data_IF_445954408566
#
_entry.id   IF_445954408566
#
_cell.length_a   1.000
_cell.length_b   1.000
_cell.length_c   1.000
_cell.angle_alpha   90.00
_cell.angle_beta   90.00
_cell.angle_gamma   90.00
#
_symmetry.space_group_name_H-M   'P 1'
#
loop_
_entity.id
_entity.type
_entity.pdbx_description
1 polymer ?
#
# COMPACT_ATOMS: atom_id res chain seq x y z
N UNK A 1 2.61 6.18 -21.68
CA UNK A 1 1.57 7.50 -21.03
C UNK A 1 0.75 6.83 -20.06
N UNK A 2 0.02 7.75 -19.57
CA UNK A 2 -1.07 7.62 -18.18
C UNK A 2 -2.02 7.05 -18.44
N UNK A 3 -2.71 6.53 -20.16
CA UNK A 3 -3.70 5.99 -20.84
C UNK A 3 -2.96 4.18 -20.60
N UNK A 4 -1.76 4.18 -21.01
CA UNK A 4 -1.09 2.83 -21.19
C UNK A 4 -0.96 2.20 -20.07
N UNK A 5 -0.51 2.91 -18.51
CA UNK A 5 -0.20 2.46 -17.76
C UNK A 5 -2.09 2.43 -17.02
N UNK A 6 -2.45 3.24 -17.02
CA UNK A 6 -4.09 2.73 -16.41
C UNK A 6 -4.47 1.02 -17.29
N UNK A 7 -4.28 1.08 -18.76
CA UNK A 7 -4.82 0.00 -19.07
C UNK A 7 -3.69 -1.49 -18.57
N UNK A 8 -2.50 -0.79 -18.64
CA UNK A 8 -1.62 -2.42 -18.16
C UNK A 8 -1.91 -2.52 -16.48
N UNK A 9 -2.12 -1.62 -15.81
CA UNK A 9 -2.56 -1.75 -14.13
C UNK A 9 -4.39 -1.92 -14.17
N UNK A 10 -4.82 -2.63 -14.92
CA UNK A 10 -6.27 -2.84 -14.98
C UNK A 10 -7.23 -1.15 -14.30
N UNK A 11 -6.93 -0.37 -14.29
CA UNK A 11 -7.50 1.19 -13.49
C UNK A 11 -8.14 1.94 -14.62
N UNK A 12 -8.97 2.53 -13.90
CA UNK A 12 -9.50 3.65 -14.21
C UNK A 12 -8.67 4.70 -14.39
N UNK A 13 -8.23 5.60 -16.00
CA UNK A 13 -7.92 6.36 -15.74
C UNK A 13 -7.38 7.64 -15.04
N UNK A 14 -8.89 8.20 -14.35
CA UNK A 14 -8.32 9.50 -13.44
C UNK A 14 -7.96 8.96 -12.05
N UNK A 15 -7.96 7.43 -11.86
CA UNK A 15 -7.49 6.31 -10.55
C UNK A 15 -6.04 6.46 -11.00
N UNK A 16 -5.50 5.78 -11.95
CA UNK A 16 -4.37 5.76 -12.20
C UNK A 16 -3.67 7.00 -12.38
N UNK A 17 -3.94 7.82 -12.92
CA UNK A 17 -3.32 9.38 -12.53
C UNK A 17 -3.43 10.01 -11.23
N UNK A 18 -4.21 9.62 -10.21
CA UNK A 18 -4.16 10.16 -9.05
C UNK A 18 -2.83 9.09 -8.42
N UNK A 19 -3.19 8.12 -8.90
CA UNK A 19 -2.02 7.32 -7.99
C UNK A 19 -0.71 7.93 -8.13
N UNK A 20 -0.36 7.73 -9.76
CA UNK A 20 1.09 8.04 -10.40
C UNK A 20 1.34 10.10 -9.97
N UNK A 21 0.35 10.81 -9.49
CA UNK A 21 0.90 11.65 -8.44
C UNK A 21 1.16 11.68 -7.25
N UNK A 22 0.48 10.77 -6.41
CA UNK A 22 0.54 10.07 -5.43
C UNK A 22 2.40 9.79 -5.00
N UNK A 23 2.69 8.97 -5.71
CA UNK A 23 4.13 8.13 -5.73
C UNK A 23 5.23 9.27 -5.78
N UNK A 24 5.14 10.69 -6.45
CA UNK A 24 5.72 11.47 -6.54
C UNK A 24 6.52 11.97 -5.02
N UNK A 25 5.51 11.52 -4.15
CA UNK A 25 5.60 11.86 -2.42
C UNK A 25 6.51 10.57 -1.82
N UNK A 26 6.73 9.66 -2.63
CA UNK A 26 7.27 8.53 -2.06
C UNK A 26 8.90 7.73 -2.49
N UNK A 27 9.55 7.23 -1.70
CA UNK A 27 10.62 6.84 -2.73
C UNK A 27 9.86 5.06 -2.96
N UNK A 28 10.75 4.58 -3.56
CA UNK A 28 10.38 2.80 -4.13
C UNK A 28 10.96 1.92 -3.10
N UNK A 29 11.95 2.44 -1.97
CA UNK A 29 12.12 1.37 -1.00
C UNK A 29 11.08 1.92 0.26
N UNK A 30 10.95 3.12 0.51
CA UNK A 30 9.61 3.20 1.14
C UNK A 30 8.40 2.34 1.01
N UNK A 31 8.00 2.40 0.00
CA UNK A 31 6.89 1.85 -0.89
C UNK A 31 6.63 0.28 -0.72
N UNK A 32 8.50 -0.24 -0.53
CA UNK A 32 8.65 -1.68 -0.67
C UNK A 32 8.53 -1.99 1.06
N UNK A 33 9.32 -1.17 1.54
CA UNK A 33 8.98 -1.70 3.32
C UNK A 33 7.76 -1.61 3.56
N UNK A 34 6.74 -0.57 3.18
CA UNK A 34 5.48 -0.45 3.63
C UNK A 34 4.90 -1.95 2.88
N UNK A 35 4.98 -2.28 1.73
CA UNK A 35 4.20 -3.49 1.34
C UNK A 35 4.89 -5.16 2.35
N UNK A 36 5.85 -5.21 2.56
CA UNK A 36 6.83 -6.25 3.35
C UNK A 36 6.25 -6.27 4.58
N UNK A 37 5.99 -5.43 5.51
CA UNK A 37 5.38 -4.96 6.91
C UNK A 37 3.65 -5.29 6.42
N UNK A 38 3.27 -4.85 5.62
CA UNK A 38 1.84 -5.09 5.46
C UNK A 38 1.79 -6.48 5.22
N UNK A 39 2.97 -7.41 4.62
CA UNK A 39 2.39 -8.85 4.37
C UNK A 39 3.03 -9.28 5.65
N UNK A 40 3.69 -9.22 6.57
CA UNK A 40 3.77 -9.96 7.61
C UNK A 40 2.90 -9.32 8.71
N UNK A 41 2.06 -8.44 8.91
CA UNK A 41 0.76 -7.98 9.90
C UNK A 41 0.00 -9.06 8.93
N UNK A 42 -0.49 -9.06 7.94
CA UNK A 42 -1.25 -9.60 7.10
C UNK A 42 -1.70 -11.33 7.63
N UNK A 43 0.33 -12.28 7.37
CA UNK A 43 0.04 -13.64 8.32
C UNK A 43 -0.28 -13.54 9.20
N UNK A 44 0.51 -12.43 10.18
CA UNK A 44 0.40 -12.95 11.81
C UNK A 44 -1.47 -12.84 11.74
N UNK A 45 -2.34 -11.80 11.58
CA UNK A 45 -3.67 -12.01 11.31
C UNK A 45 -4.18 -13.54 11.07
N UNK A 46 -3.74 -14.08 9.90
CA UNK A 46 -4.19 -15.20 9.18
C UNK A 46 -4.10 -16.52 10.19
N UNK A 47 -3.04 -16.36 10.67
CA UNK A 47 -2.49 -17.51 12.00
C UNK A 47 -3.17 -16.95 13.20
N UNK A 48 -3.84 -15.98 13.51
CA UNK A 48 -4.44 -16.08 14.86
C UNK A 48 -3.43 -15.60 15.98
N UNK A 49 -2.28 -14.91 15.05
CA UNK A 49 -1.29 -14.36 16.45
C UNK A 49 -1.21 -13.12 16.74
N UNK A 50 -1.83 -12.32 15.69
CA UNK A 50 -2.54 -10.80 15.86
C UNK A 50 -4.01 -10.42 15.55
N UNK A 51 -4.62 -10.06 16.16
CA UNK A 51 -5.77 -9.42 16.01
C UNK A 51 -6.02 -8.18 14.64
N UNK A 52 -6.92 -8.49 13.61
CA UNK A 52 -7.09 -7.61 12.42
C UNK A 52 -7.32 -5.96 13.07
N UNK A 53 -7.90 -5.77 14.09
CA UNK A 53 -8.20 -4.33 14.48
C UNK A 53 -6.68 -3.70 15.20
N UNK A 54 -5.80 -4.39 15.48
CA UNK A 54 -4.58 -3.89 16.66
C UNK A 54 -3.33 -4.29 14.83
N UNK A 55 -4.01 -4.95 14.11
CA UNK A 55 -2.81 -5.19 12.84
C UNK A 55 -3.27 -3.88 12.45
N UNK A 56 -4.33 -3.39 11.85
CA UNK A 56 -4.42 -1.96 10.83
C UNK A 56 -4.09 -0.95 11.96
N UNK A 57 -4.25 -0.55 13.32
CA UNK A 57 -3.96 0.02 13.99
C UNK A 57 -2.64 0.07 14.66
N UNK A 58 -1.64 -0.61 14.06
CA UNK A 58 -0.17 -0.62 14.57
C UNK A 58 0.23 -0.08 13.23
N UNK A 59 -0.48 -0.40 12.03
CA UNK A 59 -0.04 0.13 10.54
C UNK A 59 -0.06 1.42 10.62
N UNK A 60 -1.47 1.86 10.91
CA UNK A 60 -1.83 3.25 10.57
C UNK A 60 -0.85 4.20 11.85
N UNK A 61 -0.34 3.68 12.90
CA UNK A 61 0.22 4.66 13.49
C UNK A 61 1.82 4.84 13.42
N UNK A 62 2.16 3.59 12.85
CA UNK A 62 3.72 3.73 12.00
C UNK A 62 4.00 4.62 10.84
N UNK A 63 2.88 4.57 9.88
CA UNK A 63 3.33 5.24 8.76
C UNK A 63 2.30 6.44 8.92
N UNK A 64 1.88 7.06 9.85
CA UNK A 64 1.16 8.55 10.19
C UNK A 64 1.80 9.77 10.52
N UNK A 65 3.68 9.24 10.70
CA UNK A 65 4.43 10.31 11.09
C UNK A 65 5.06 11.05 10.01
#
# INVERSE_FOLDING_TARGET
GKKEIAAKAGLHQVAAGKYMEQTRYFKSEELRAVLEESADLEERVKTGRLTDTLAVELFLVKYSS
#
